data_IF_941491147638
#
_entry.id   IF_941491147638
#
_cell.length_a   1.000
_cell.length_b   1.000
_cell.length_c   1.000
_cell.angle_alpha   90.00
_cell.angle_beta   90.00
_cell.angle_gamma   90.00
#
_symmetry.space_group_name_H-M   'P 1'
#
loop_
_entity.id
_entity.type
_entity.pdbx_description
1 polymer ?
#
# COMPACT_ATOMS: atom_id res chain seq x y z
N UNK A 1 60.45 66.30 -39.22
CA UNK A 1 60.79 66.59 -37.72
C UNK A 1 58.77 66.63 -36.70
N UNK A 2 58.78 65.68 -35.94
CA UNK A 2 57.32 65.27 -35.72
C UNK A 2 56.43 63.97 -36.36
N UNK A 3 55.67 63.51 -36.12
CA UNK A 3 55.73 61.92 -34.87
C UNK A 3 55.16 60.68 -35.29
N UNK A 4 55.34 59.90 -34.46
CA UNK A 4 54.37 58.40 -35.05
C UNK A 4 53.10 58.12 -34.77
N UNK A 5 52.42 57.28 -34.85
CA UNK A 5 52.05 56.27 -35.12
C UNK A 5 51.28 55.13 -35.04
N UNK A 6 51.64 53.98 -35.04
CA UNK A 6 51.17 52.29 -35.13
C UNK A 6 49.75 52.39 -36.55
N UNK A 7 50.17 50.91 -36.86
CA UNK A 7 49.04 49.93 -37.45
C UNK A 7 48.49 48.92 -36.84
N UNK A 8 47.42 48.98 -36.32
CA UNK A 8 46.63 47.95 -35.62
C UNK A 8 45.10 47.82 -36.76
N UNK A 9 45.17 46.80 -36.83
CA UNK A 9 43.81 45.66 -37.23
C UNK A 9 42.54 46.54 -38.04
N UNK A 10 42.30 45.88 -38.97
CA UNK A 10 41.02 45.63 -39.45
C UNK A 10 40.93 44.19 -40.62
N UNK A 11 40.98 43.13 -40.19
CA UNK A 11 40.65 42.31 -41.32
C UNK A 11 39.25 41.91 -41.11
N UNK A 12 38.22 41.98 -42.44
CA UNK A 12 36.38 41.51 -41.64
C UNK A 12 36.91 40.49 -42.26
N UNK A 13 36.39 39.70 -41.17
CA UNK A 13 35.74 37.93 -41.60
C UNK A 13 34.24 38.02 -41.60
N UNK A 14 33.60 38.20 -42.74
CA UNK A 14 32.46 37.62 -43.26
C UNK A 14 31.87 36.50 -42.63
N UNK A 15 30.90 36.80 -41.54
CA UNK A 15 30.51 35.59 -40.91
C UNK A 15 29.05 35.40 -41.16
N UNK A 16 29.15 34.16 -42.11
CA UNK A 16 27.72 33.53 -42.29
C UNK A 16 27.18 33.13 -41.20
N UNK A 17 26.06 34.15 -40.63
CA UNK A 17 25.01 33.68 -39.61
C UNK A 17 24.21 32.13 -40.26
N UNK A 18 24.67 31.79 -39.98
CA UNK A 18 23.75 30.16 -39.77
C UNK A 18 23.00 30.92 -38.62
N UNK A 19 21.95 30.35 -38.49
CA UNK A 19 20.54 30.36 -37.78
C UNK A 19 20.74 29.16 -37.44
N UNK A 20 21.26 29.00 -35.91
CA UNK A 20 21.23 27.93 -35.38
C UNK A 20 19.50 28.52 -35.30
N UNK A 21 18.80 27.27 -35.65
CA UNK A 21 17.57 27.49 -34.95
C UNK A 21 17.31 26.89 -33.58
N UNK A 22 17.82 27.34 -32.54
CA UNK A 22 17.65 27.15 -31.64
C UNK A 22 15.89 26.55 -31.25
N UNK A 23 16.17 25.24 -30.29
CA UNK A 23 15.26 24.69 -30.22
C UNK A 23 14.11 25.72 -29.18
N UNK A 24 13.07 26.21 -30.07
CA UNK A 24 12.03 26.90 -29.77
C UNK A 24 11.04 26.45 -28.47
N UNK A 25 11.43 27.43 -27.50
CA UNK A 25 10.92 26.66 -26.14
C UNK A 25 9.62 26.41 -26.30
N UNK A 26 8.84 25.80 -25.62
CA UNK A 26 7.31 24.87 -25.58
C UNK A 26 6.58 26.67 -25.39
N UNK A 27 5.52 26.55 -25.89
CA UNK A 27 4.70 27.47 -25.43
C UNK A 27 3.85 27.52 -24.29
N UNK A 28 3.72 28.37 -23.34
CA UNK A 28 2.04 27.89 -22.35
C UNK A 28 1.54 28.05 -22.88
N UNK A 29 0.25 27.60 -22.88
CA UNK A 29 -1.00 27.05 -23.77
C UNK A 29 -2.03 27.20 -22.40
N UNK A 30 -3.60 27.88 -22.20
CA UNK A 30 -3.83 27.51 -21.19
C UNK A 30 -5.24 27.00 -21.56
N UNK A 31 -5.94 26.09 -21.24
CA UNK A 31 -6.94 25.57 -21.74
C UNK A 31 -8.03 26.55 -21.56
N UNK A 32 -9.19 26.69 -22.81
CA UNK A 32 -10.09 27.44 -22.75
C UNK A 32 -11.24 27.23 -22.83
N UNK A 33 -11.04 25.88 -24.09
CA UNK A 33 -12.40 24.87 -24.51
C UNK A 33 -13.36 25.94 -25.13
N UNK A 34 -12.35 27.15 -26.07
CA UNK A 34 -13.56 28.03 -26.40
C UNK A 34 -14.20 27.57 -28.02
N UNK A 35 -13.93 26.34 -28.48
CA UNK A 35 -14.79 25.87 -29.43
C UNK A 35 -15.62 24.67 -29.02
N UNK A 36 -15.32 24.92 -26.97
CA UNK A 36 -16.85 23.60 -26.83
C UNK A 36 -16.92 22.63 -27.44
N UNK A 37 -15.90 21.80 -27.40
CA UNK A 37 -15.76 20.26 -28.21
C UNK A 37 -15.24 19.34 -26.67
N UNK A 38 -14.63 20.15 -25.92
CA UNK A 38 -14.09 19.21 -24.73
C UNK A 38 -12.85 18.50 -25.28
N UNK A 39 -12.25 18.52 -26.39
CA UNK A 39 -11.30 17.77 -27.15
C UNK A 39 -9.91 18.14 -26.99
N UNK A 40 -9.01 17.90 -26.56
CA UNK A 40 -7.48 17.74 -26.38
C UNK A 40 -7.22 17.56 -28.00
N UNK A 41 -7.07 18.13 -28.74
CA UNK A 41 -6.64 17.76 -30.13
C UNK A 41 -5.49 18.80 -30.99
N UNK A 42 -5.22 19.00 -32.89
CA UNK A 42 -4.42 19.57 -33.18
C UNK A 42 -5.74 20.36 -34.12
N UNK A 43 -6.96 20.28 -34.18
CA UNK A 43 -8.51 20.77 -34.57
C UNK A 43 -8.44 21.81 -34.24
N UNK A 44 -9.31 21.80 -32.95
CA UNK A 44 -9.93 22.36 -32.26
C UNK A 44 -9.27 23.08 -31.53
N UNK A 45 -9.73 24.57 -31.57
CA UNK A 45 -9.41 25.81 -30.89
C UNK A 45 -9.58 25.84 -29.32
N UNK A 46 -9.40 24.36 -27.88
CA UNK A 46 -9.27 24.74 -27.39
C UNK A 46 -8.52 25.63 -26.22
N UNK A 47 -7.14 26.09 -27.07
CA UNK A 47 -6.04 26.74 -26.24
C UNK A 47 -5.82 27.83 -26.33
N UNK A 48 -5.21 28.60 -25.48
CA UNK A 48 -5.24 30.41 -25.68
C UNK A 48 -4.30 30.54 -27.23
N UNK A 49 -5.09 31.15 -28.13
CA UNK A 49 -4.44 31.89 -29.06
C UNK A 49 -3.74 31.04 -30.28
N UNK A 50 -4.13 29.57 -30.41
CA UNK A 50 -4.59 28.58 -31.27
C UNK A 50 -4.76 26.82 -30.46
N UNK A 51 -4.85 26.30 -31.92
CA UNK A 51 -4.71 24.78 -31.42
C UNK A 51 -3.65 24.06 -31.21
N UNK A 52 -3.47 22.91 -30.36
CA UNK A 52 -2.76 22.53 -29.96
C UNK A 52 -1.08 21.65 -31.30
N UNK A 53 -0.52 22.28 -31.02
CA UNK A 53 0.02 21.68 -32.07
C UNK A 53 1.03 20.38 -31.40
N UNK A 54 1.14 19.43 -31.75
CA UNK A 54 1.11 17.99 -30.62
C UNK A 54 3.03 17.63 -31.41
N UNK A 55 3.42 18.82 -31.72
CA UNK A 55 5.13 19.38 -32.26
C UNK A 55 5.80 18.90 -31.22
N UNK A 56 6.74 20.59 -31.37
CA UNK A 56 7.43 20.49 -29.77
C UNK A 56 6.68 20.56 -29.01
N UNK A 57 7.10 19.87 -27.77
CA UNK A 57 5.87 19.82 -26.83
C UNK A 57 5.30 21.18 -25.87
N UNK A 58 4.58 21.46 -26.03
CA UNK A 58 4.10 22.80 -25.26
C UNK A 58 3.56 22.33 -24.02
N UNK A 59 3.36 23.48 -23.08
CA UNK A 59 2.99 23.51 -22.13
C UNK A 59 1.61 23.37 -21.82
N UNK A 60 1.06 22.67 -20.98
CA UNK A 60 -0.43 22.86 -21.09
C UNK A 60 -1.07 23.05 -19.65
N UNK A 61 -1.79 24.21 -19.51
CA UNK A 61 -2.45 24.70 -18.57
C UNK A 61 -3.55 24.73 -18.32
N UNK A 62 -4.23 23.73 -17.31
CA UNK A 62 -5.53 24.18 -16.74
C UNK A 62 -6.10 24.76 -15.55
N UNK A 63 -6.52 26.37 -15.42
CA UNK A 63 -6.91 26.87 -14.37
C UNK A 63 -8.22 27.06 -13.94
N UNK A 64 -9.08 27.05 -15.03
CA UNK A 64 -10.15 27.83 -14.66
C UNK A 64 -11.59 27.05 -15.33
N UNK A 65 -11.64 26.75 -16.23
CA UNK A 65 -12.32 25.71 -17.00
C UNK A 65 -12.31 24.51 -16.66
N UNK A 66 -13.29 23.79 -16.37
CA UNK A 66 -13.58 22.44 -15.95
C UNK A 66 -14.01 21.80 -16.91
N UNK A 67 -14.93 20.33 -16.19
CA UNK A 67 -15.68 19.51 -17.65
C UNK A 67 -14.66 18.41 -18.01
N UNK A 68 -15.28 17.52 -18.73
CA UNK A 68 -14.46 16.70 -19.51
C UNK A 68 -13.41 17.11 -20.47
N UNK A 69 -11.82 16.82 -20.66
CA UNK A 69 -10.93 17.35 -21.55
C UNK A 69 -11.15 15.70 -22.42
N UNK A 70 -11.09 15.32 -23.53
CA UNK A 70 -11.03 14.02 -24.46
C UNK A 70 -9.41 14.29 -24.68
N UNK A 71 -8.83 13.20 -24.39
CA UNK A 71 -7.72 13.33 -25.08
C UNK A 71 -7.78 12.38 -26.68
N UNK A 72 -7.25 12.76 -27.44
CA UNK A 72 -6.47 12.18 -28.67
C UNK A 72 -5.82 11.29 -28.34
N UNK A 73 -5.98 10.13 -29.44
CA UNK A 73 -4.94 9.32 -29.41
C UNK A 73 -3.21 9.62 -29.02
N UNK A 74 -2.51 10.25 -28.16
CA UNK A 74 -1.01 9.82 -28.80
C UNK A 74 -0.86 11.78 -28.24
N UNK A 75 -1.47 12.34 -27.30
CA UNK A 75 -0.89 13.50 -27.09
C UNK A 75 0.05 13.83 -26.30
N UNK A 76 0.84 14.65 -26.86
CA UNK A 76 2.77 15.17 -25.96
C UNK A 76 2.55 16.44 -25.74
N UNK A 77 3.02 16.94 -24.59
CA UNK A 77 2.88 17.78 -23.57
C UNK A 77 4.38 17.89 -22.76
N UNK A 78 4.95 19.07 -23.08
CA UNK A 78 6.00 19.68 -22.38
C UNK A 78 5.88 19.07 -20.65
N UNK A 79 4.92 19.77 -20.22
CA UNK A 79 4.35 19.89 -18.80
C UNK A 79 2.91 19.83 -18.86
N UNK A 80 2.30 19.10 -17.96
CA UNK A 80 1.13 19.49 -17.94
C UNK A 80 0.89 20.15 -16.26
N UNK A 81 0.07 21.84 -15.85
CA UNK A 81 -0.41 22.52 -14.71
C UNK A 81 -1.52 22.74 -14.46
N UNK A 82 -2.22 22.14 -13.39
CA UNK A 82 -3.66 21.88 -13.24
C UNK A 82 -3.71 22.42 -11.85
N UNK A 83 -4.45 23.98 -12.20
CA UNK A 83 -4.34 24.99 -10.82
C UNK A 83 -3.43 25.88 -10.79
N UNK A 84 -3.07 26.19 -9.67
CA UNK A 84 -2.43 27.41 -9.08
C UNK A 84 -2.58 27.52 -7.13
N UNK A 85 -1.16 28.46 -6.66
CA UNK A 85 -1.41 28.75 -5.49
C UNK A 85 -2.43 29.88 -5.39
N UNK A 86 -2.55 30.53 -6.53
CA UNK A 86 -3.51 31.69 -6.62
C UNK A 86 -4.90 31.46 -6.04
N UNK A 87 -5.13 30.55 -6.84
CA UNK A 87 -6.86 30.13 -7.37
C UNK A 87 -6.95 28.41 -7.11
N UNK A 88 -8.34 27.91 -6.94
CA UNK A 88 -8.42 26.80 -7.31
C UNK A 88 -8.89 26.52 -8.78
N UNK A 89 -8.59 25.48 -9.26
CA UNK A 89 -8.95 24.96 -10.38
C UNK A 89 -10.76 24.42 -10.14
N UNK A 90 -11.59 24.46 -11.52
CA UNK A 90 -12.51 23.73 -11.91
C UNK A 90 -12.11 22.03 -12.01
N UNK A 91 -13.41 21.26 -11.35
CA UNK A 91 -12.94 19.60 -11.44
C UNK A 91 -13.23 19.74 -12.69
N UNK A 92 -12.00 18.53 -13.25
CA UNK A 92 -11.69 18.16 -14.57
C UNK A 92 -11.83 16.60 -14.52
N UNK A 93 -12.07 16.20 -15.67
CA UNK A 93 -11.77 14.72 -16.12
C UNK A 93 -11.20 14.61 -17.56
N UNK A 94 -9.87 13.78 -17.02
CA UNK A 94 -9.16 13.56 -18.55
C UNK A 94 -9.77 12.15 -18.86
N UNK A 95 -9.87 11.78 -19.93
CA UNK A 95 -10.80 11.11 -20.50
C UNK A 95 -10.48 10.45 -22.40
N UNK A 96 -10.12 8.85 -22.54
CA UNK A 96 -10.15 9.14 -23.79
C UNK A 96 -8.99 8.12 -23.96
N UNK A 97 -8.13 8.48 -24.95
CA UNK A 97 -6.52 8.78 -25.07
C UNK A 97 -5.23 8.42 -24.36
N UNK A 98 -4.19 9.02 -24.71
CA UNK A 98 -2.86 9.04 -23.63
C UNK A 98 -2.34 10.33 -24.14
N UNK A 99 -1.86 10.26 -22.54
CA UNK A 99 -1.13 11.67 -22.66
C UNK A 99 0.67 11.36 -22.24
N UNK A 100 1.06 11.98 -22.83
CA UNK A 100 2.96 11.88 -22.51
C UNK A 100 3.04 13.29 -22.07
N UNK A 101 3.85 13.44 -20.55
CA UNK A 101 4.24 14.56 -20.32
C UNK A 101 5.90 14.64 -19.54
N UNK A 102 6.56 15.33 -19.55
CA UNK A 102 7.79 15.83 -18.62
C UNK A 102 7.47 15.99 -17.47
N UNK A 103 6.40 16.33 -16.57
CA UNK A 103 5.91 16.80 -15.53
C UNK A 103 4.48 16.97 -15.90
N UNK A 104 3.86 16.63 -14.27
CA UNK A 104 2.14 16.55 -14.45
C UNK A 104 2.12 17.28 -12.66
N UNK A 105 1.63 18.20 -12.68
CA UNK A 105 1.68 18.87 -11.49
C UNK A 105 -0.03 19.41 -11.04
N UNK A 106 -1.09 18.93 -9.88
CA UNK A 106 -2.35 19.17 -9.75
C UNK A 106 -2.00 19.96 -8.60
N UNK A 107 -2.53 21.40 -8.33
CA UNK A 107 -2.35 22.33 -7.58
C UNK A 107 -4.08 23.31 -7.43
N UNK A 108 -4.20 23.27 -5.90
CA UNK A 108 -5.22 23.97 -5.28
C UNK A 108 -4.64 25.38 -4.50
N UNK A 109 -5.80 26.21 -4.63
CA UNK A 109 -5.34 27.25 -3.94
C UNK A 109 -4.61 27.21 -2.41
N UNK A 110 -3.37 27.99 -2.75
CA UNK A 110 -2.93 27.71 -1.12
C UNK A 110 -3.38 28.20 0.38
N UNK A 111 -4.77 28.72 0.33
CA UNK A 111 -5.32 29.38 1.28
C UNK A 111 -6.79 27.50 1.48
N UNK A 112 -6.54 26.87 0.84
CA UNK A 112 -7.40 25.14 0.89
C UNK A 112 -6.78 24.38 2.21
N UNK A 113 -7.61 24.65 3.32
CA UNK A 113 -7.00 23.88 4.40
C UNK A 113 -7.71 22.22 4.87
N UNK A 114 -7.68 22.07 5.84
CA UNK A 114 -7.32 19.91 6.10
C UNK A 114 -8.65 19.26 6.15
N UNK A 115 -9.58 19.91 5.25
CA UNK A 115 -10.76 19.17 4.06
C UNK A 115 -10.51 18.81 3.02
N UNK A 116 -10.10 17.09 2.54
CA UNK A 116 -9.93 16.87 1.32
C UNK A 116 -11.24 17.11 0.18
N UNK A 117 -12.39 17.16 1.13
CA UNK A 117 -13.96 16.85 0.39
C UNK A 117 -14.42 17.95 -0.07
N UNK A 118 -13.50 19.17 -0.03
CA UNK A 118 -13.75 20.72 -0.52
C UNK A 118 -12.91 20.56 -1.80
N UNK A 119 -11.82 19.82 -1.37
CA UNK A 119 -10.65 20.38 -2.77
C UNK A 119 -11.12 20.02 -4.04
N UNK A 120 -10.07 20.83 -4.90
CA UNK A 120 -10.33 20.84 -6.67
C UNK A 120 -9.97 19.44 -6.82
N UNK A 121 -10.44 18.55 -7.54
CA UNK A 121 -10.40 17.11 -8.21
C UNK A 121 -10.02 17.26 -9.44
N UNK A 122 -8.72 16.67 -9.98
CA UNK A 122 -8.56 16.23 -11.31
C UNK A 122 -8.61 14.41 -11.36
N UNK A 123 -9.87 14.10 -11.90
CA UNK A 123 -10.07 12.76 -12.34
C UNK A 123 -9.39 12.40 -13.42
N UNK A 124 -8.32 11.17 -13.35
CA UNK A 124 -7.72 10.59 -15.00
C UNK A 124 -8.50 9.38 -14.99
N UNK A 125 -8.64 9.02 -16.48
CA UNK A 125 -9.64 7.63 -16.84
C UNK A 125 -8.73 7.64 -18.25
N UNK A 126 -7.28 7.89 -18.26
CA UNK A 126 -6.35 7.91 -19.49
C UNK A 126 -5.60 7.19 -19.08
N UNK A 127 -4.76 6.54 -19.87
CA UNK A 127 -3.90 6.55 -20.11
C UNK A 127 -2.94 7.81 -19.82
N UNK A 128 -1.60 8.08 -18.30
CA UNK A 128 -0.75 9.09 -18.58
C UNK A 128 0.17 8.62 -17.98
N UNK A 129 1.66 9.39 -19.07
CA UNK A 129 2.69 8.54 -19.03
C UNK A 129 3.74 10.17 -18.32
N UNK A 130 3.92 10.14 -17.19
CA UNK A 130 5.04 11.30 -17.11
C UNK A 130 6.53 10.95 -17.11
N UNK A 131 7.34 11.31 -17.72
CA UNK A 131 8.79 10.72 -17.62
C UNK A 131 9.65 11.20 -16.20
N UNK A 132 8.79 12.44 -15.69
CA UNK A 132 9.60 13.08 -14.54
C UNK A 132 8.34 12.57 -13.11
N UNK A 133 8.32 13.25 -12.27
CA UNK A 133 7.53 13.39 -11.34
C UNK A 133 6.23 13.76 -11.37
N UNK A 134 5.09 12.92 -10.93
CA UNK A 134 3.78 13.74 -10.75
C UNK A 134 3.54 14.17 -9.17
N UNK A 135 2.89 15.38 -9.04
CA UNK A 135 2.79 16.14 -8.20
C UNK A 135 1.52 16.84 -7.75
N UNK A 136 1.04 16.36 -6.04
CA UNK A 136 -0.39 16.86 -6.03
C UNK A 136 0.08 18.02 -4.57
N UNK A 137 -0.46 19.18 -4.69
CA UNK A 137 -0.40 20.50 -3.83
C UNK A 137 -2.20 20.69 -3.41
N UNK A 138 -2.76 20.89 -2.09
CA UNK A 138 -3.85 21.24 -2.06
C UNK A 138 -5.00 20.90 -2.84
N UNK A 139 -5.00 19.73 -3.35
CA UNK A 139 -5.93 19.16 -4.09
C UNK A 139 -5.67 17.35 -3.96
N UNK A 140 -6.79 17.24 -4.93
CA UNK A 140 -6.91 15.91 -5.07
C UNK A 140 -6.67 15.62 -6.92
N UNK A 141 -5.79 14.56 -6.91
CA UNK A 141 -5.61 13.44 -7.87
C UNK A 141 -5.94 12.12 -8.04
N UNK A 142 -7.27 12.02 -8.71
CA UNK A 142 -8.19 10.86 -8.64
C UNK A 142 -8.34 10.17 -9.81
N UNK A 143 -7.29 8.82 -9.60
CA UNK A 143 -7.43 7.87 -10.82
C UNK A 143 -8.47 6.83 -10.69
N UNK A 144 -9.74 7.41 -11.61
CA UNK A 144 -10.65 5.68 -11.27
C UNK A 144 -10.72 4.98 -12.46
N UNK A 145 -10.12 5.26 -13.22
CA UNK A 145 -9.70 4.45 -14.76
C UNK A 145 -8.38 5.01 -15.30
N UNK A 146 -8.34 3.80 -16.76
CA UNK A 146 -6.83 3.81 -17.13
C UNK A 146 -5.63 3.63 -16.24
N UNK A 147 -4.31 4.96 -16.88
CA UNK A 147 -3.03 4.69 -16.49
C UNK A 147 -2.29 5.22 -15.55
N UNK A 148 -2.04 5.63 -14.68
CA UNK A 148 -1.02 7.00 -14.65
C UNK A 148 0.47 5.92 -14.19
N UNK A 149 1.40 6.98 -14.69
CA UNK A 149 2.60 5.97 -14.89
C UNK A 149 3.73 7.58 -14.47
N UNK A 150 4.58 7.44 -13.23
CA UNK A 150 5.29 8.02 -12.86
C UNK A 150 6.62 8.03 -12.29
N UNK A 151 7.80 8.71 -12.33
CA UNK A 151 8.86 8.62 -11.86
C UNK A 151 8.69 8.42 -10.30
N UNK A 152 8.21 9.27 -9.73
CA UNK A 152 7.37 9.31 -8.27
C UNK A 152 6.28 9.85 -7.94
N UNK A 153 5.22 10.12 -6.93
CA UNK A 153 4.22 10.88 -7.02
C UNK A 153 4.55 11.49 -5.35
N UNK A 154 4.59 12.56 -5.52
CA UNK A 154 5.42 13.51 -4.47
C UNK A 154 3.89 14.99 -3.90
N UNK A 155 4.66 15.75 -2.79
CA UNK A 155 4.08 16.85 -2.90
C UNK A 155 4.62 17.97 -3.64
N UNK A 156 3.47 18.61 -3.75
CA UNK A 156 3.53 20.11 -4.81
C UNK A 156 4.39 21.03 -4.04
N UNK A 157 5.58 21.30 -4.75
CA UNK A 157 6.29 22.46 -4.12
C UNK A 157 5.86 24.11 -4.14
N UNK A 158 4.51 24.42 -4.85
CA UNK A 158 3.97 25.36 -4.60
C UNK A 158 3.02 25.40 -3.52
N UNK A 159 2.36 24.09 -3.24
CA UNK A 159 1.98 24.41 -1.70
C UNK A 159 2.16 22.53 -1.35
N UNK A 160 3.13 22.79 -0.87
CA UNK A 160 3.06 20.84 -0.31
C UNK A 160 2.09 20.16 0.04
N UNK A 161 1.02 21.17 1.44
CA UNK A 161 -0.03 20.98 1.89
C UNK A 161 -1.23 20.17 1.71
N UNK A 162 -1.66 19.32 2.19
CA UNK A 162 -3.39 18.57 1.28
C UNK A 162 -3.41 18.11 0.03
N UNK A 163 -2.46 17.61 -0.12
CA UNK A 163 -2.19 17.02 -1.32
C UNK A 163 -3.07 15.68 -0.81
N UNK A 164 -3.50 15.09 -1.94
CA UNK A 164 -4.35 13.57 -2.47
C UNK A 164 -4.43 13.00 -3.68
N UNK A 165 -3.59 12.03 -3.25
CA UNK A 165 -4.00 10.85 -4.21
C UNK A 165 -4.96 9.80 -4.24
N UNK A 166 -6.44 10.22 -4.72
CA UNK A 166 -6.80 8.72 -5.29
C UNK A 166 -6.75 7.71 -5.49
N UNK A 167 -6.99 6.85 -5.44
CA UNK A 167 -6.80 5.18 -6.25
C UNK A 167 -8.11 4.60 -6.32
N UNK A 168 -9.10 5.06 -6.83
CA UNK A 168 -10.04 4.52 -7.23
C UNK A 168 -10.87 3.27 -7.49
N UNK A 169 -9.83 3.50 -8.87
CA UNK A 169 -9.62 1.99 -9.71
C UNK A 169 -8.29 2.22 -10.65
N UNK A 170 -8.11 1.42 -11.92
CA UNK A 170 -7.21 2.27 -12.86
C UNK A 170 -5.69 1.26 -12.30
N UNK A 171 -5.02 2.03 -12.95
CA UNK A 171 -3.49 1.71 -12.65
C UNK A 171 -2.50 2.32 -12.17
N UNK A 172 -1.73 2.40 -11.30
CA UNK A 172 -0.80 4.16 -10.64
C UNK A 172 0.50 2.96 -10.75
N UNK A 173 1.48 3.25 -11.70
CA UNK A 173 2.84 3.22 -11.44
C UNK A 173 3.97 4.31 -10.76
N UNK A 174 4.80 4.46 -9.57
CA UNK A 174 5.26 5.22 -9.11
C UNK A 174 6.42 4.14 -9.14
N UNK A 175 7.69 4.68 -10.27
CA UNK A 175 8.72 3.81 -10.27
C UNK A 175 9.64 4.04 -9.07
N UNK A 176 9.75 5.18 -8.45
CA UNK A 176 10.51 5.79 -7.74
C UNK A 176 9.93 5.89 -6.54
N UNK A 177 8.66 5.32 -6.33
CA UNK A 177 8.05 5.46 -5.00
C UNK A 177 6.92 6.73 -4.86
N UNK A 178 5.78 6.66 -4.06
CA UNK A 178 5.02 7.59 -3.83
C UNK A 178 5.96 8.16 -2.63
N UNK A 179 6.11 9.60 -2.41
CA UNK A 179 6.39 10.36 -1.09
C UNK A 179 5.85 11.83 -1.00
N UNK A 180 5.25 11.43 -0.28
CA UNK A 180 4.07 12.78 0.37
C UNK A 180 5.17 13.71 1.03
N UNK A 181 5.61 13.45 1.47
CA UNK A 181 7.45 13.71 2.82
C UNK A 181 8.21 14.69 2.30
N UNK A 182 8.50 14.94 0.42
CA UNK A 182 9.43 15.67 0.27
C UNK A 182 9.48 17.13 0.65
N UNK A 183 8.51 17.79 0.46
CA UNK A 183 8.51 19.21 0.96
C UNK A 183 7.98 19.23 2.41
N UNK A 184 9.06 20.16 3.05
CA UNK A 184 9.27 20.31 4.52
C UNK A 184 7.84 20.91 5.14
N UNK A 185 6.96 20.53 6.12
CA UNK A 185 5.72 20.86 6.55
C UNK A 185 4.47 20.18 5.73
N UNK A 186 4.68 19.44 4.98
CA UNK A 186 3.93 18.99 3.70
C UNK A 186 2.80 17.35 4.98
N UNK A 187 1.20 18.44 4.56
CA UNK A 187 0.73 17.32 4.75
C UNK A 187 -0.05 16.44 3.38
N UNK A 188 0.10 15.04 2.75
CA UNK A 188 -0.46 13.99 1.73
C UNK A 188 -0.72 13.01 2.32
N UNK A 189 -1.97 12.78 1.66
CA UNK A 189 -3.23 11.61 2.08
C UNK A 189 -2.89 11.05 0.65
N UNK A 190 -3.11 9.47 1.08
CA UNK A 190 -3.14 8.38 0.14
C UNK A 190 -4.91 7.91 0.56
N UNK A 191 -5.61 7.67 -0.52
CA UNK A 191 -6.97 6.74 -0.13
C UNK A 191 -6.90 6.24 -1.76
N UNK A 192 -6.75 4.13 -1.39
CA UNK A 192 -7.04 3.02 -2.07
C UNK A 192 -8.15 2.64 -2.18
N UNK A 193 -9.23 3.43 -2.71
CA UNK A 193 -10.89 2.49 -2.85
C UNK A 193 -10.62 1.27 -3.95
N UNK A 194 -9.93 1.19 -4.54
CA UNK A 194 -9.60 0.07 -5.70
C UNK A 194 -8.29 0.44 -6.60
N UNK A 195 -8.76 -0.36 -7.16
CA UNK A 195 -7.26 -0.13 -8.61
C UNK A 195 -6.02 -0.94 -8.09
N UNK A 196 -4.95 -0.50 -8.74
CA UNK A 196 -3.88 -1.05 -8.35
C UNK A 196 -2.82 0.01 -8.20
N UNK A 197 -1.70 0.02 -6.81
CA UNK A 197 -0.56 0.85 -7.12
C UNK A 197 0.85 -0.03 -7.01
N UNK A 198 1.70 0.08 -8.22
CA UNK A 198 2.96 -0.31 -8.35
C UNK A 198 3.97 0.76 -7.85
N UNK A 199 4.26 0.05 -6.61
CA UNK A 199 5.68 1.10 -6.13
C UNK A 199 6.44 0.04 -5.50
N UNK A 200 7.87 0.94 -5.05
CA UNK A 200 8.86 0.40 -4.23
C UNK A 200 8.98 0.97 -2.66
N UNK A 201 8.13 2.06 -2.66
CA UNK A 201 7.49 2.40 -1.10
C UNK A 201 6.08 3.38 -1.15
N UNK A 202 5.84 3.56 -0.34
CA UNK A 202 4.56 4.08 -0.03
C UNK A 202 5.37 5.32 1.46
N UNK A 203 5.29 6.75 1.38
CA UNK A 203 5.56 7.71 2.49
C UNK A 203 4.63 8.41 2.39
N UNK A 204 4.02 8.82 3.23
CA UNK A 204 2.51 9.64 3.77
C UNK A 204 3.06 10.46 5.06
N UNK A 205 2.67 11.71 4.98
CA UNK A 205 2.81 12.57 5.69
C UNK A 205 1.80 13.42 6.66
N UNK A 206 1.87 13.84 7.45
CA UNK A 206 1.02 15.12 8.42
C UNK A 206 1.51 15.54 9.19
N UNK A 207 2.47 16.73 9.12
CA UNK A 207 3.26 17.29 9.80
C UNK A 207 2.10 18.83 10.67
N UNK A 208 1.11 18.38 10.76
CA UNK A 208 0.19 19.22 11.22
C UNK A 208 0.42 19.55 12.61
N UNK A 209 0.68 20.68 13.26
CA UNK A 209 0.54 20.97 15.14
C UNK A 209 -0.61 21.16 15.35
N UNK A 210 -1.18 19.58 16.82
CA UNK A 210 -2.41 19.76 16.52
C UNK A 210 -3.00 18.51 16.77
N UNK A 211 -4.44 18.65 16.89
CA UNK A 211 -5.41 17.27 17.30
C UNK A 211 -5.25 16.11 15.88
N UNK A 212 -4.87 16.87 15.14
CA UNK A 212 -5.42 15.95 13.62
C UNK A 212 -4.00 15.40 12.89
N UNK A 213 -3.58 14.94 13.85
CA UNK A 213 -1.83 14.80 13.35
C UNK A 213 -1.71 13.16 12.98
N UNK A 214 -2.73 12.72 11.64
CA UNK A 214 -2.57 11.47 11.26
C UNK A 214 -1.80 11.38 9.88
N UNK A 215 -1.16 10.97 9.32
CA UNK A 215 -0.66 11.09 7.90
C UNK A 215 -1.86 9.50 7.76
N UNK A 216 -2.61 10.54 6.37
CA UNK A 216 -3.50 9.39 5.68
C UNK A 216 -3.09 8.60 5.13
N UNK A 217 -2.74 7.37 5.27
CA UNK A 217 -3.26 6.47 3.99
C UNK A 217 -4.55 5.41 4.82
N UNK A 218 -5.37 4.99 3.38
CA UNK A 218 -6.41 4.50 4.30
C UNK A 218 -6.26 3.40 2.75
N UNK A 219 -6.66 1.99 2.99
CA UNK A 219 -6.74 1.26 2.00
C UNK A 219 -8.78 0.66 2.54
N UNK A 220 -9.22 0.73 1.24
CA UNK A 220 -10.48 0.64 1.53
C UNK A 220 -10.75 -0.26 0.33
N UNK A 221 -9.96 -1.42 -0.59
CA UNK A 221 -9.81 -2.09 -1.31
C UNK A 221 -8.46 -2.09 -2.35
N UNK A 222 -8.80 -2.20 -3.32
CA UNK A 222 -7.17 -1.97 -4.21
C UNK A 222 -5.97 -3.26 -3.87
N UNK A 223 -5.24 -3.60 -5.14
CA UNK A 223 -3.95 -3.89 -4.41
C UNK A 223 -2.58 -2.92 -4.55
N UNK A 224 -1.88 -3.09 -3.80
CA UNK A 224 -0.78 -2.62 -3.71
C UNK A 224 0.75 -3.68 -4.16
N UNK A 225 1.04 -3.49 -5.36
CA UNK A 225 1.68 -4.30 -5.59
C UNK A 225 3.26 -3.90 -5.15
N UNK A 226 4.05 -4.16 -4.85
CA UNK A 226 5.79 -4.32 -4.78
C UNK A 226 6.63 -4.68 -5.68
N UNK A 227 7.16 -3.77 -6.46
CA UNK A 227 8.23 -3.30 -7.17
C UNK A 227 9.75 -3.27 -7.24
N UNK A 228 10.05 -3.62 -5.41
CA UNK A 228 11.35 -3.88 -5.48
C UNK A 228 11.28 -4.54 -4.00
N UNK A 229 12.39 -5.19 -3.16
CA UNK A 229 12.51 -5.72 -1.85
C UNK A 229 12.30 -4.24 -0.80
N UNK A 230 11.97 -3.85 0.42
CA UNK A 230 12.00 -2.70 1.16
C UNK A 230 11.53 -3.21 2.54
N UNK A 231 12.32 -2.75 3.63
CA UNK A 231 12.47 -3.34 4.76
C UNK A 231 11.36 -1.91 5.51
N UNK A 232 11.26 -1.07 5.02
CA UNK A 232 10.67 0.48 5.14
C UNK A 232 9.31 0.46 4.00
N UNK A 233 8.26 -0.49 3.71
CA UNK A 233 7.27 -0.04 2.52
C UNK A 233 6.91 0.67 2.87
N UNK A 234 6.56 1.19 3.69
CA UNK A 234 5.43 2.06 4.45
C UNK A 234 6.26 2.71 5.66
N UNK A 235 5.99 4.05 5.08
CA UNK A 235 6.86 5.32 6.14
C UNK A 235 5.35 6.28 6.43
N UNK A 236 5.08 6.37 7.82
CA UNK A 236 4.36 7.56 8.16
C UNK A 236 5.04 8.85 8.80
N UNK A 237 5.04 9.88 8.34
CA UNK A 237 5.64 11.53 9.35
C UNK A 237 4.33 11.77 9.66
N UNK A 238 4.47 12.07 11.02
CA UNK A 238 3.38 13.06 12.34
C UNK A 238 3.56 12.36 13.27
N UNK A 239 2.51 12.47 14.41
CA UNK A 239 2.14 12.09 15.79
C UNK A 239 1.47 11.32 15.60
N UNK A 240 0.53 10.97 14.87
CA UNK A 240 -0.05 9.88 14.66
C UNK A 240 0.17 8.23 14.03
N UNK A 241 0.73 8.73 13.38
CA UNK A 241 1.54 7.22 12.54
C UNK A 241 0.45 6.14 12.20
N UNK A 242 -0.41 6.38 11.68
CA UNK A 242 -1.62 5.35 10.87
C UNK A 242 -1.77 5.20 10.04
N UNK A 243 -1.87 3.91 9.41
CA UNK A 243 -2.32 3.04 8.65
C UNK A 243 -3.85 2.61 8.79
N UNK A 244 -5.09 3.25 7.73
CA UNK A 244 -6.08 2.87 7.90
C UNK A 244 -6.92 1.81 6.98
N UNK A 245 -7.29 0.80 7.84
CA UNK A 245 -8.02 0.07 6.66
C UNK A 245 -9.60 -0.37 6.77
N UNK A 246 -10.61 -0.08 6.16
CA UNK A 246 -11.52 0.43 6.04
C UNK A 246 -12.29 -0.95 5.30
N UNK A 247 -14.01 -1.54 5.57
CA UNK A 247 -14.51 -2.57 4.65
C UNK A 247 -13.78 -3.01 3.53
N UNK A 248 -13.26 -2.12 2.86
CA UNK A 248 -12.79 -2.88 1.33
C UNK A 248 -11.31 -3.82 1.90
N UNK A 249 -11.00 -3.49 2.76
CA UNK A 249 -9.36 -4.44 3.20
C UNK A 249 -8.74 -3.77 2.17
N UNK A 250 -7.38 -4.19 2.98
CA UNK A 250 -6.03 -3.74 2.19
C UNK A 250 -5.72 -5.09 1.96
N UNK A 251 -5.31 -5.07 0.39
CA UNK A 251 -4.21 -6.14 -0.55
C UNK A 251 -2.99 -5.64 -0.50
N UNK A 252 -2.14 -6.52 -0.43
CA UNK A 252 -0.64 -6.71 -0.80
C UNK A 252 0.01 -7.81 -1.43
N UNK A 253 -0.12 -7.13 -2.69
CA UNK A 253 0.90 -8.62 -3.50
C UNK A 253 2.31 -8.06 -3.73
N UNK A 254 3.38 -9.06 -2.61
CA UNK A 254 4.45 -8.81 -2.69
C UNK A 254 5.34 -8.71 -4.04
N UNK A 255 4.79 -9.61 -5.03
CA UNK A 255 5.22 -9.96 -6.21
C UNK A 255 6.96 -10.40 -6.62
N UNK A 256 7.02 -11.50 -5.31
CA UNK A 256 8.27 -11.81 -5.37
C UNK A 256 9.11 -11.21 -4.45
N UNK A 257 8.92 -9.98 -4.53
CA UNK A 257 9.91 -9.14 -3.04
C UNK A 257 9.57 -9.06 -1.84
N UNK A 258 10.61 -9.05 -0.80
CA UNK A 258 10.49 -8.87 1.00
C UNK A 258 10.13 -7.68 1.11
N UNK A 259 9.01 -7.23 1.85
CA UNK A 259 8.10 -5.47 1.99
C UNK A 259 8.13 -6.14 3.46
N UNK A 260 8.61 -4.93 4.06
CA UNK A 260 8.28 -4.73 5.61
C UNK A 260 7.38 -3.53 6.21
N UNK A 261 6.42 -3.65 6.74
CA UNK A 261 5.44 -2.68 7.62
C UNK A 261 5.50 -2.74 8.88
N UNK A 262 6.47 -1.67 9.25
CA UNK A 262 6.71 -1.25 10.85
C UNK A 262 5.73 -0.30 11.63
N UNK A 263 4.63 0.59 10.55
CA UNK A 263 3.59 1.45 10.87
C UNK A 263 2.18 0.26 10.93
N UNK A 264 1.70 0.83 12.47
CA UNK A 264 0.83 -0.05 12.81
C UNK A 264 -0.47 0.25 11.73
N UNK A 265 -1.35 -1.12 11.15
CA UNK A 265 -2.62 -1.17 10.70
C UNK A 265 -3.73 -1.02 11.53
N UNK A 266 -4.83 -0.29 11.40
CA UNK A 266 -5.88 -0.24 12.31
C UNK A 266 -7.09 -0.09 11.56
N UNK A 267 -8.55 -0.50 12.21
CA UNK A 267 -9.62 0.09 11.38
C UNK A 267 -9.49 1.76 11.11
N UNK A 268 -10.34 1.80 10.08
CA UNK A 268 -11.14 3.33 10.39
C UNK A 268 -12.24 3.06 10.78
N UNK A 269 -12.88 4.06 11.65
CA UNK A 269 -13.85 4.83 12.41
C UNK A 269 -15.08 3.26 11.87
N UNK A 270 -15.32 2.80 12.87
CA UNK A 270 -16.76 1.77 12.73
C UNK A 270 -16.10 0.61 11.64
N UNK A 271 -15.34 0.23 10.54
CA UNK A 271 -15.18 -0.65 10.21
C UNK A 271 -14.30 -1.90 10.31
N UNK A 272 -14.00 -2.91 9.91
CA UNK A 272 -13.61 -3.97 10.37
C UNK A 272 -12.81 -4.58 9.08
N UNK A 273 -11.73 -3.74 8.73
CA UNK A 273 -10.58 -3.94 7.83
C UNK A 273 -10.03 -5.24 7.72
N UNK A 274 -10.20 -6.21 6.64
CA UNK A 274 -9.28 -7.51 6.03
C UNK A 274 -8.05 -6.87 5.39
N UNK A 275 -7.05 -8.37 5.66
CA UNK A 275 -6.04 -8.07 5.36
C UNK A 275 -5.87 -9.56 4.45
N UNK A 276 -5.15 -9.06 2.93
CA UNK A 276 -4.83 -10.39 1.89
C UNK A 276 -3.39 -9.89 1.65
N UNK A 277 -2.70 -10.98 1.72
CA UNK A 277 -1.08 -11.31 1.35
C UNK A 277 -1.19 -12.42 0.00
N UNK A 278 -0.48 -11.41 -1.53
CA UNK A 278 -0.45 -12.17 -2.53
C UNK A 278 1.00 -12.53 -2.75
N UNK A 279 1.75 -12.97 -3.95
CA UNK A 279 2.66 -12.92 -3.90
C UNK A 279 3.85 -13.79 -3.88
N UNK A 280 4.76 -14.46 -4.30
CA UNK A 280 5.85 -15.40 -3.71
C UNK A 280 6.69 -14.70 -2.60
N UNK A 281 6.84 -13.32 -2.64
CA UNK A 281 7.62 -12.90 -1.48
C UNK A 281 7.29 -12.80 -0.18
N UNK A 282 8.00 -12.38 0.98
CA UNK A 282 7.70 -11.99 2.47
C UNK A 282 7.18 -10.85 2.41
N UNK A 283 5.68 -10.74 3.33
CA UNK A 283 5.05 -9.41 3.87
C UNK A 283 5.65 -9.76 4.98
N UNK A 284 6.55 -8.71 5.93
CA UNK A 284 6.57 -9.03 7.08
C UNK A 284 5.80 -7.78 7.69
N UNK A 285 5.09 -7.82 8.56
CA UNK A 285 4.50 -7.20 9.77
C UNK A 285 5.12 -6.71 10.90
N UNK A 286 5.90 -5.90 11.16
CA UNK A 286 7.01 -6.03 12.27
C UNK A 286 6.33 -4.73 13.56
N UNK A 287 5.33 -4.27 14.14
CA UNK A 287 4.93 -3.53 15.35
C UNK A 287 6.28 -3.50 16.49
N UNK A 288 6.81 -1.98 16.25
CA UNK A 288 7.40 -1.65 17.65
C UNK A 288 7.04 -0.62 17.95
N UNK A 289 6.10 -0.73 19.13
CA UNK A 289 4.98 0.74 19.36
C UNK A 289 4.98 0.48 21.10
N UNK A 290 5.80 -0.15 21.81
CA UNK A 290 6.29 -0.02 23.08
C UNK A 290 4.62 -0.13 23.82
N UNK A 291 4.39 -1.28 23.15
CA UNK A 291 3.09 -1.77 23.79
C UNK A 291 1.77 -1.71 22.90
N UNK A 292 1.86 -0.25 22.38
CA UNK A 292 0.63 0.12 21.39
C UNK A 292 -0.04 -0.84 20.33
N UNK A 293 -0.93 -1.78 20.20
CA UNK A 293 -1.55 -2.80 19.16
C UNK A 293 -2.15 -1.84 18.29
N UNK A 294 -1.85 -2.50 16.89
CA UNK A 294 -2.53 -1.94 15.81
C UNK A 294 -4.38 -2.64 16.01
N UNK A 295 -5.26 -1.88 15.32
CA UNK A 295 -6.93 -1.90 15.45
C UNK A 295 -7.85 -2.97 14.19
N UNK A 296 -6.84 -3.35 13.27
CA UNK A 296 -7.51 -4.03 12.25
C UNK A 296 -7.99 -5.21 13.15
N UNK A 297 -8.71 -5.65 12.78
CA UNK A 297 -9.57 -6.96 13.07
C UNK A 297 -10.29 -7.55 12.03
N UNK A 298 -10.50 -7.63 10.96
CA UNK A 298 -10.83 -8.47 9.84
C UNK A 298 -10.41 -9.56 9.52
N UNK A 299 -10.95 -10.55 8.28
CA UNK A 299 -10.27 -11.96 8.40
C UNK A 299 -8.36 -11.55 7.83
N UNK A 300 -7.85 -12.34 8.01
CA UNK A 300 -6.21 -12.35 6.80
C UNK A 300 -6.12 -13.27 6.30
N UNK A 301 -5.96 -13.15 5.03
CA UNK A 301 -5.98 -13.92 3.97
C UNK A 301 -4.16 -14.13 3.31
N UNK A 302 -4.02 -15.22 3.89
CA UNK A 302 -2.51 -15.56 2.50
C UNK A 302 -2.79 -16.33 2.09
N UNK A 303 -2.69 -15.79 0.29
CA UNK A 303 -2.92 -16.52 -0.73
C UNK A 303 -1.45 -17.18 -1.14
N UNK A 304 -0.36 -16.50 -1.26
CA UNK A 304 0.79 -17.00 -1.66
C UNK A 304 1.88 -16.46 -0.89
N UNK A 305 3.22 -17.08 -1.11
CA UNK A 305 4.36 -16.65 -0.25
C UNK A 305 4.31 -16.81 1.33
N UNK A 306 5.02 -15.44 1.74
CA UNK A 306 5.28 -15.62 3.40
C UNK A 306 4.24 -14.33 4.31
N UNK A 307 3.06 -14.34 4.96
CA UNK A 307 2.83 -13.49 6.36
C UNK A 307 3.78 -13.75 7.41
N UNK A 308 4.85 -12.27 7.27
CA UNK A 308 5.75 -12.31 8.69
C UNK A 308 5.09 -11.76 9.45
N UNK A 309 4.81 -12.59 10.91
CA UNK A 309 4.48 -11.63 11.71
C UNK A 309 5.32 -11.57 12.82
N UNK A 310 5.89 -10.01 13.18
CA UNK A 310 7.12 -10.20 14.03
C UNK A 310 6.64 -9.18 14.94
N UNK A 311 5.74 -9.53 16.18
CA UNK A 311 5.23 -8.86 16.93
C UNK A 311 6.48 -8.83 18.24
N UNK A 312 7.46 -7.68 18.83
CA UNK A 312 8.28 -7.52 19.90
C UNK A 312 7.86 -6.66 21.30
N UNK A 313 6.81 -6.25 21.13
CA UNK A 313 5.57 -5.39 22.08
C UNK A 313 4.43 -5.38 22.21
N UNK A 314 3.53 -5.56 20.90
CA UNK A 314 2.27 -5.70 21.02
C UNK A 314 1.60 -6.99 19.77
N UNK A 315 0.31 -7.15 19.93
CA UNK A 315 -0.58 -8.46 19.09
C UNK A 315 -0.24 -7.55 17.62
N UNK A 316 0.03 -8.08 16.67
CA UNK A 316 -0.50 -7.77 15.10
C UNK A 316 -1.68 -8.36 14.66
N UNK A 317 -2.00 -9.31 15.02
CA UNK A 317 -3.15 -9.88 15.34
C UNK A 317 -4.22 -9.79 16.19
N UNK A 318 -5.30 -9.04 15.93
CA UNK A 318 -6.41 -8.93 17.28
C UNK A 318 -7.24 -10.37 17.21
N UNK A 319 -7.27 -10.28 18.33
CA UNK A 319 -8.68 -11.59 18.89
C UNK A 319 -9.93 -11.76 18.27
N UNK A 320 -10.18 -11.13 17.08
CA UNK A 320 -11.38 -11.45 16.48
C UNK A 320 -11.19 -11.69 14.86
N UNK A 321 -10.03 -11.65 14.42
CA UNK A 321 -9.45 -11.83 13.19
C UNK A 321 -9.21 -13.64 12.74
N UNK A 322 -10.11 -14.04 11.59
CA UNK A 322 -9.88 -15.38 11.29
C UNK A 322 -8.72 -15.35 10.19
N UNK A 323 -7.45 -16.34 10.62
CA UNK A 323 -6.84 -16.37 9.75
C UNK A 323 -6.65 -17.78 8.29
N UNK A 324 -6.82 -17.43 7.34
CA UNK A 324 -6.42 -18.58 6.38
C UNK A 324 -5.44 -18.65 5.92
N UNK A 325 -4.86 -19.75 5.68
CA UNK A 325 -3.52 -19.85 4.87
C UNK A 325 -3.81 -20.98 4.05
N UNK A 326 -3.56 -20.86 2.66
CA UNK A 326 -4.24 -20.93 1.03
C UNK A 326 -2.42 -21.75 0.85
N UNK A 327 -2.45 -23.00 0.15
CA UNK A 327 -1.77 -23.74 -0.61
C UNK A 327 -0.84 -22.86 -1.27
N UNK A 328 0.78 -23.22 -0.81
CA UNK A 328 1.69 -22.33 -1.31
C UNK A 328 2.24 -21.58 -0.60
N UNK A 329 1.17 -20.72 0.90
CA UNK A 329 1.57 -19.83 1.13
C UNK A 329 2.13 -20.44 3.09
N UNK A 330 2.62 -19.51 3.73
CA UNK A 330 3.41 -19.76 4.84
C UNK A 330 2.86 -18.77 6.01
N UNK A 331 2.22 -18.51 7.05
CA UNK A 331 2.25 -18.11 8.26
C UNK A 331 3.38 -18.37 8.93
N UNK A 332 4.10 -17.21 9.31
CA UNK A 332 5.39 -17.09 10.07
C UNK A 332 5.23 -16.58 11.04
N UNK A 333 5.61 -16.90 12.68
CA UNK A 333 5.67 -16.44 13.94
C UNK A 333 7.28 -16.07 13.97
N UNK A 334 7.33 -14.68 14.00
CA UNK A 334 9.08 -14.33 14.40
C UNK A 334 8.65 -13.46 15.37
N UNK A 335 8.50 -13.87 16.24
CA UNK A 335 8.12 -12.73 17.60
C UNK A 335 8.81 -13.75 19.21
N UNK A 336 9.02 -12.37 19.96
CA UNK A 336 9.16 -12.61 21.57
C UNK A 336 7.87 -12.68 22.09
N UNK A 337 6.64 -12.56 21.51
CA UNK A 337 5.31 -12.29 21.90
C UNK A 337 4.46 -13.45 21.08
N UNK A 338 3.91 -13.91 21.57
CA UNK A 338 2.95 -14.77 21.22
C UNK A 338 1.94 -13.91 20.02
N UNK A 339 1.27 -14.58 18.46
CA UNK A 339 0.16 -13.87 17.77
C UNK A 339 -0.78 -14.49 18.14
N UNK A 340 -1.76 -13.64 18.37
CA UNK A 340 -3.30 -14.54 18.64
C UNK A 340 -4.35 -14.75 17.44
N UNK A 341 -4.59 -16.18 17.27
CA UNK A 341 -5.30 -16.65 16.29
C UNK A 341 -6.67 -16.93 16.82
N UNK A 342 -8.00 -16.05 16.40
CA UNK A 342 -9.17 -16.61 16.88
C UNK A 342 -9.43 -17.59 16.05
N UNK A 343 -8.90 -18.21 14.56
CA UNK A 343 -9.39 -19.35 14.33
C UNK A 343 -8.56 -19.30 12.92
N UNK A 344 -8.04 -20.94 12.64
CA UNK A 344 -6.93 -20.85 11.87
C UNK A 344 -7.90 -21.90 10.78
N UNK A 345 -7.52 -21.58 9.64
CA UNK A 345 -7.68 -22.25 8.29
C UNK A 345 -6.75 -22.22 7.47
N UNK A 346 -6.31 -23.81 7.34
CA UNK A 346 -5.38 -24.57 6.58
C UNK A 346 -5.83 -24.92 5.25
N UNK A 347 -5.15 -24.61 4.22
CA UNK A 347 -6.13 -25.26 3.12
C UNK A 347 -4.80 -25.68 2.05
N UNK A 348 -4.12 -26.35 2.12
CA UNK A 348 -2.93 -26.91 2.37
C UNK A 348 -1.61 -26.09 2.61
N UNK A 349 -2.05 -25.40 3.20
CA UNK A 349 -0.96 -23.99 4.41
C UNK A 349 -0.11 -24.63 5.24
N UNK A 350 0.86 -23.83 5.40
CA UNK A 350 2.03 -23.85 6.58
C UNK A 350 1.84 -23.05 7.38
N UNK A 351 1.71 -23.44 8.79
CA UNK A 351 2.25 -21.93 9.67
C UNK A 351 3.58 -22.44 10.69
N UNK A 352 4.69 -21.85 10.70
CA UNK A 352 6.51 -21.90 11.00
C UNK A 352 6.45 -21.03 11.88
N UNK A 353 7.49 -20.90 12.37
CA UNK A 353 8.59 -20.41 13.11
C UNK A 353 9.66 -20.24 12.69
N UNK A 354 10.00 -18.88 12.96
CA UNK A 354 11.71 -18.67 12.86
C UNK A 354 12.66 -18.46 13.41
N UNK A 355 11.92 -18.97 14.72
CA UNK A 355 12.37 -18.85 16.15
C UNK A 355 11.69 -19.33 17.51
N UNK A 356 12.00 -19.66 18.55
CA UNK A 356 11.69 -20.01 19.34
C UNK A 356 10.34 -19.80 19.79
N UNK A 357 9.46 -20.33 20.42
CA UNK A 357 8.20 -19.66 21.10
C UNK A 357 8.27 -18.74 22.18
N UNK A 358 7.58 -18.03 22.70
CA UNK A 358 7.25 -18.03 24.13
C UNK A 358 7.07 -19.02 24.91
N UNK A 359 7.08 -19.48 26.14
CA UNK A 359 7.25 -20.44 26.87
C UNK A 359 6.01 -20.56 27.41
N UNK A 360 5.45 -19.45 27.41
CA UNK A 360 3.81 -19.11 28.29
C UNK A 360 2.99 -19.11 26.87
N UNK A 361 3.16 -18.73 25.72
CA UNK A 361 2.35 -18.55 24.64
C UNK A 361 2.43 -18.86 23.40
N UNK A 362 3.68 -19.57 23.15
CA UNK A 362 4.33 -19.96 21.73
C UNK A 362 4.35 -19.24 20.95
N UNK A 363 4.96 -19.68 19.73
CA UNK A 363 4.76 -18.28 18.41
C UNK A 363 3.73 -17.85 18.04
N UNK A 364 2.39 -18.60 18.55
CA UNK A 364 1.10 -18.62 18.19
C UNK A 364 0.04 -19.18 19.31
N UNK A 365 -1.06 -18.44 19.79
CA UNK A 365 -1.84 -18.81 20.68
C UNK A 365 -3.15 -18.78 20.31
N UNK A 366 -3.83 -19.99 20.46
CA UNK A 366 -5.23 -20.57 19.62
C UNK A 366 -6.23 -19.42 21.04
N UNK A 367 -7.06 -18.99 20.15
CA UNK A 367 -8.50 -18.79 20.95
C UNK A 367 -9.43 -19.64 20.43
N UNK A 368 -9.53 -20.03 19.00
CA UNK A 368 -10.23 -20.66 18.47
C UNK A 368 -9.98 -22.02 17.80
N UNK A 369 -10.98 -22.59 16.82
CA UNK A 369 -10.39 -23.73 16.26
C UNK A 369 -9.68 -23.86 15.01
N UNK A 370 -9.28 -24.86 14.71
CA UNK A 370 -8.20 -25.49 13.75
C UNK A 370 -9.18 -25.87 12.65
N UNK A 371 -9.52 -25.38 11.04
CA UNK A 371 -9.89 -26.68 10.34
C UNK A 371 -8.95 -27.10 9.07
N UNK A 372 -8.42 -27.79 9.00
CA UNK A 372 -7.44 -28.22 7.64
C UNK A 372 -7.93 -29.02 6.82
N UNK A 373 -7.90 -28.67 5.70
CA UNK A 373 -8.03 -29.56 4.08
C UNK A 373 -6.80 -29.79 3.57
N UNK A 374 -6.80 -30.76 2.89
CA UNK A 374 -5.53 -31.19 1.77
C UNK A 374 -4.46 -31.86 2.93
N UNK A 375 -3.43 -31.14 2.85
CA UNK A 375 -1.63 -31.55 3.37
C UNK A 375 -1.52 -30.34 3.97
N UNK A 376 -1.93 -30.04 5.28
CA UNK A 376 -1.25 -28.78 6.00
C UNK A 376 -0.58 -28.99 7.21
N UNK A 377 0.26 -28.07 7.26
CA UNK A 377 1.48 -28.04 8.43
C UNK A 377 1.39 -27.11 9.51
N UNK A 378 1.79 -27.55 11.01
CA UNK A 378 1.92 -27.16 11.96
C UNK A 378 3.00 -26.87 12.74
N UNK A 379 4.02 -26.08 12.85
CA UNK A 379 5.18 -26.69 13.06
C UNK A 379 5.86 -25.37 14.07
N UNK A 380 5.29 -24.64 14.57
CA UNK A 380 5.30 -23.30 14.75
C UNK A 380 4.50 -23.65 16.82
N UNK A 381 5.52 -23.51 17.67
CA UNK A 381 4.74 -23.61 19.22
C UNK A 381 3.40 -22.95 19.03
N UNK A 382 2.89 -23.48 19.94
CA UNK A 382 0.61 -23.40 20.02
C UNK A 382 0.68 -23.61 21.68
N UNK A 383 0.44 -22.07 21.87
CA UNK A 383 -0.44 -21.89 22.97
C UNK A 383 -1.80 -22.27 23.00
N UNK A 384 -2.89 -23.12 23.97
CA UNK A 384 -4.13 -23.06 23.94
C UNK A 384 -4.50 -21.92 25.28
N UNK A 385 -5.66 -21.32 24.85
CA UNK A 385 -6.42 -20.73 25.28
C UNK A 385 -8.19 -21.25 25.37
N UNK A 386 -8.21 -21.46 24.63
CA UNK A 386 -9.78 -22.18 24.41
C UNK A 386 -9.99 -23.37 25.17
N UNK A 387 -11.04 -23.38 26.60
CA UNK A 387 -11.47 -24.74 27.00
C UNK A 387 -11.61 -25.17 25.45
N UNK A 388 -11.39 -26.58 24.86
CA UNK A 388 -11.13 -27.19 23.73
C UNK A 388 -10.93 -26.82 22.81
N UNK A 389 -10.21 -27.00 22.38
CA UNK A 389 -9.78 -26.39 20.60
C UNK A 389 -9.74 -27.23 20.21
N UNK A 390 -10.74 -27.28 19.01
CA UNK A 390 -10.73 -28.33 17.78
C UNK A 390 -10.06 -28.35 16.76
N UNK A 391 -9.37 -29.19 16.44
CA UNK A 391 -8.46 -29.55 15.04
C UNK A 391 -9.72 -30.20 14.24
N UNK A 392 -10.34 -30.01 13.08
CA UNK A 392 -11.15 -30.09 11.86
C UNK A 392 -10.12 -30.39 10.82
N UNK A 393 -9.86 -31.92 11.04
CA UNK A 393 -9.16 -32.20 9.64
C UNK A 393 -10.36 -32.83 8.25
N UNK A 394 -10.82 -32.15 7.34
CA UNK A 394 -11.68 -32.82 6.07
C UNK A 394 -11.16 -33.99 5.69
N UNK A 395 -12.10 -34.83 4.72
CA UNK A 395 -11.71 -36.41 4.23
C UNK A 395 -11.02 -35.85 3.94
N UNK A 396 -10.01 -37.38 3.53
CA UNK A 396 -7.97 -36.91 3.06
C UNK A 396 -7.47 -36.02 3.37
N UNK A 397 -7.54 -35.20 3.92
CA UNK A 397 -6.71 -34.34 4.61
C UNK A 397 -6.03 -34.72 5.47
N UNK A 398 -4.76 -34.39 5.61
CA UNK A 398 -3.70 -34.72 6.75
C UNK A 398 -3.18 -33.26 6.91
N UNK A 399 -3.16 -32.99 8.40
CA UNK A 399 -2.83 -32.00 9.08
C UNK A 399 -1.46 -32.44 9.95
N UNK A 400 -0.17 -32.00 9.75
CA UNK A 400 0.96 -32.63 10.42
C UNK A 400 1.42 -31.73 11.36
N UNK A 401 1.14 -31.95 12.91
CA UNK A 401 1.55 -31.27 14.05
C UNK A 401 2.80 -31.00 13.79
N UNK A 402 3.86 -30.80 13.87
CA UNK A 402 5.38 -31.19 14.33
C UNK A 402 5.76 -29.93 15.52
N UNK A 403 4.93 -28.76 15.42
CA UNK A 403 5.73 -27.99 16.91
C UNK A 403 5.08 -28.16 18.25
N UNK A 404 5.05 -27.90 19.44
CA UNK A 404 4.67 -27.65 20.55
C UNK A 404 3.44 -27.68 20.34
N UNK A 405 2.30 -28.09 21.37
CA UNK A 405 1.35 -27.75 21.59
C UNK A 405 1.12 -27.95 23.13
N UNK A 406 1.05 -26.69 23.98
CA UNK A 406 1.17 -26.69 25.48
C UNK A 406 -0.18 -25.65 25.39
N UNK A 407 -0.25 -25.87 27.33
CA UNK A 407 -1.46 -24.74 28.12
C UNK A 407 -1.08 -23.85 27.41
N UNK A 408 -1.81 -22.08 27.20
CA UNK A 408 -1.62 -21.43 27.39
C UNK A 408 -2.10 -20.04 28.96
N UNK A 409 -1.47 -19.22 28.78
CA UNK A 409 -1.73 -18.51 30.02
C UNK A 409 -2.78 -16.88 29.54
N UNK A 410 -3.73 -17.15 29.98
CA UNK A 410 -4.35 -15.57 30.17
C UNK A 410 -3.65 -14.36 30.98
N UNK A 411 -4.16 -13.22 30.63
CA UNK A 411 -2.85 -12.33 31.06
C UNK A 411 -3.70 -11.63 32.51
N UNK A 412 -3.63 -12.07 33.71
CA UNK A 412 -3.46 -11.47 35.03
C UNK A 412 -4.72 -13.23 35.65
N UNK A 413 -4.59 -14.63 34.93
CA UNK A 413 -5.28 -15.52 35.36
C UNK A 413 -4.06 -16.58 36.00
N UNK A 414 -4.54 -17.01 37.12
CA UNK A 414 -3.36 -18.55 37.61
C UNK A 414 -3.13 -19.36 36.08
N UNK A 415 -1.75 -19.58 36.66
CA UNK A 415 -1.38 -20.47 35.95
C UNK A 415 -1.91 -21.97 36.60
N UNK A 416 -2.58 -22.88 35.34
CA UNK A 416 -2.32 -24.40 35.69
C UNK A 416 -3.82 -24.60 35.31
N UNK A 417 -4.70 -24.18 34.37
CA UNK A 417 -5.89 -24.15 33.53
C UNK A 417 -5.82 -25.67 32.67
N UNK A 418 -6.39 -26.78 32.77
CA UNK A 418 -5.86 -27.55 31.91
C UNK A 418 -6.27 -27.10 30.20
N UNK A 419 -5.79 -27.05 29.34
CA UNK A 419 -6.43 -27.04 27.44
C UNK A 419 -6.43 -28.89 27.66
N UNK A 420 -7.81 -28.81 26.88
CA UNK A 420 -8.13 -29.82 26.12
C UNK A 420 -7.65 -29.53 24.63
N UNK A 421 -7.92 -30.77 23.72
CA UNK A 421 -7.80 -30.74 22.17
C UNK A 421 -8.43 -31.82 21.83
N UNK A 422 -9.04 -31.60 21.38
CA UNK A 422 -10.17 -31.99 19.99
C UNK A 422 -9.92 -32.34 18.60
N UNK A 423 -10.00 -33.43 18.03
CA UNK A 423 -9.80 -34.12 16.95
C UNK A 423 -11.00 -34.10 16.06
N UNK A 424 -11.36 -34.10 15.22
CA UNK A 424 -12.45 -34.07 14.35
C UNK A 424 -12.46 -34.07 12.81
N UNK A 425 -13.10 -34.01 12.17
CA UNK A 425 -13.41 -34.60 10.95
C UNK A 425 -12.69 -36.11 10.69
N UNK A 426 -13.02 -36.28 9.23
CA UNK A 426 -12.28 -38.14 8.69
C UNK A 426 -10.71 -38.23 8.50
N UNK A 427 -10.44 -37.10 8.23
CA UNK A 427 -8.96 -36.50 7.81
C UNK A 427 -8.54 -37.49 9.10
N UNK A 428 -6.82 -37.46 8.61
CA UNK A 428 -5.67 -37.52 9.54
C UNK A 428 -5.26 -36.40 10.38
N UNK A 429 -5.28 -36.62 11.63
CA UNK A 429 -3.72 -35.23 12.53
C UNK A 429 -2.74 -36.66 12.82
N UNK A 430 -1.79 -36.29 12.30
CA UNK A 430 -0.38 -36.66 12.56
C UNK A 430 0.42 -35.36 14.09
N UNK A 431 0.50 -36.17 14.69
CA UNK A 431 1.34 -35.29 16.07
C UNK A 431 3.00 -36.16 16.71
N UNK A 432 3.74 -35.40 15.75
CA UNK A 432 4.91 -35.93 15.88
C UNK A 432 5.92 -35.05 16.60
N UNK A 433 5.66 -33.81 17.13
CA UNK A 433 6.55 -33.11 18.53
C UNK A 433 6.46 -33.63 19.52
N UNK A 434 6.71 -32.97 20.84
CA UNK A 434 6.03 -33.23 22.02
C UNK A 434 5.48 -32.14 22.65
N UNK A 435 4.32 -32.77 23.21
CA UNK A 435 3.26 -31.69 23.65
C UNK A 435 2.83 -32.21 24.86
N UNK A 436 2.91 -30.43 25.54
CA UNK A 436 2.51 -30.88 27.01
C UNK A 436 1.01 -30.18 28.09
N UNK A 437 0.53 -29.89 27.05
CA UNK A 437 -1.17 -29.35 27.27
C UNK A 437 -1.55 -30.61 28.05
N UNK A 438 -2.35 -30.35 29.32
CA UNK A 438 -2.62 -31.16 30.22
C UNK A 438 -3.64 -31.81 30.61
N UNK A 439 -4.97 -31.27 29.57
CA UNK A 439 -5.99 -32.14 29.36
C UNK A 439 -6.65 -33.09 28.53
N UNK A 440 -7.27 -33.49 28.74
CA UNK A 440 -7.99 -34.42 27.68
C UNK A 440 -7.75 -34.39 26.12
N UNK A 441 -7.64 -35.61 25.32
CA UNK A 441 -7.33 -35.61 24.07
C UNK A 441 -8.84 -36.52 23.79
N UNK A 442 -9.99 -35.52 23.06
CA UNK A 442 -10.57 -36.30 22.83
C UNK A 442 -10.64 -36.09 20.95
N UNK A 443 -11.14 -37.87 20.25
CA UNK A 443 -10.88 -38.35 18.94
C UNK A 443 -12.56 -38.31 18.63
N UNK A 444 -13.13 -37.46 18.39
CA UNK A 444 -14.47 -37.50 17.69
C UNK A 444 -14.98 -38.09 16.41
N UNK A 445 -13.77 -37.96 15.29
CA UNK A 445 -14.29 -38.50 14.15
C UNK A 445 -12.47 -38.68 13.33
N UNK A 446 -12.66 -39.37 12.57
CA UNK A 446 -10.63 -40.12 11.60
C UNK A 446 -10.05 -40.35 12.57
N UNK A 447 -8.78 -39.63 12.04
CA UNK A 447 -7.38 -40.65 12.67
C UNK A 447 -6.80 -39.57 13.49
N UNK A 448 -6.15 -39.92 14.44
CA UNK A 448 -5.27 -39.24 15.38
C UNK A 448 -4.01 -40.46 15.39
N UNK A 449 -2.64 -39.84 14.63
CA UNK A 449 -1.51 -40.66 14.39
C UNK A 449 -0.86 -40.23 15.17
N UNK A 450 0.10 -40.50 16.53
CA UNK A 450 0.92 -40.11 17.35
C UNK A 450 2.81 -40.90 17.18
N UNK A 451 3.21 -39.97 16.83
CA UNK A 451 4.89 -40.84 16.54
C UNK A 451 5.78 -39.72 17.55
N UNK A 452 5.26 -38.71 18.00
CA UNK A 452 5.61 -37.76 18.80
C UNK A 452 5.58 -37.99 20.42
N UNK A 453 4.54 -37.18 21.49
CA UNK A 453 4.59 -37.77 22.91
C UNK A 453 3.40 -36.81 23.18
N UNK A 454 2.43 -36.86 23.95
CA UNK A 454 1.59 -36.22 24.69
C UNK A 454 1.30 -36.35 25.64
N UNK A 455 1.06 -35.12 26.81
CA UNK A 455 1.23 -35.20 28.04
C UNK A 455 0.52 -36.31 28.46
N UNK A 456 0.99 -37.15 29.68
CA UNK A 456 0.51 -37.99 30.77
C UNK A 456 0.06 -37.54 31.82
N UNK A 457 -0.23 -36.30 31.84
CA UNK A 457 -0.90 -35.72 33.41
C UNK A 457 -2.25 -35.03 33.31
N UNK A 458 -3.18 -35.79 32.62
CA UNK A 458 -4.52 -35.85 32.36
C UNK A 458 -4.90 -36.13 33.76
#
# INVERSE_FOLDING_TARGET
>A
MKSRLNPFLQTAVLAAACACAGTAHAADLTWNNAASTGAWNSTDANWTGSTWDNGAPDNAIFNSVGGTVTLDSGITAGSVSVGTTSGNFANLTLSGGSLSASSFTVQGDGNNGGGYGSNPTLTVNSAVNVSGDAAIGRSNLDITGGTLTANRIISAPGSADWGRLVISGGTVTATNGVDGSVNTGATFAIDLNGGTLHTPSIKVADREAGTNNNAWLTFNGGTVVATADNSSFITTYGGGNNVYISNGGATFDTNGHNIEIGTLLRNSAGNNGSLTKNGAGTLTLSYNTGGTIGTYSGATTVNEGVLALKADTAWILLGGSAVTVNSGATLQGNNSLANQLNGLTLNNGTVTASGPGNGDWGNFYLTGNVTATGTSSLTADIALRAANVDFGVATGGTLNVGGSIHNGHAFGQNFGTPSTVSKSGEGTMVVSGTHTYTGATTVSAGTLYVTGALSNSA
#
